data_IF_004978880095
#
_entry.id   IF_004978880095
#
_cell.length_a   1.000
_cell.length_b   1.000
_cell.length_c   1.000
_cell.angle_alpha   90.00
_cell.angle_beta   90.00
_cell.angle_gamma   90.00
#
_symmetry.space_group_name_H-M   'P 1'
#
loop_
_entity.id
_entity.type
_entity.pdbx_description
1 polymer ?
#
# COMPACT_ATOMS: atom_id res chain seq x y z
N UNK A 1 14.46 -14.26 -16.32
CA UNK A 1 15.56 -13.70 -15.25
C UNK A 1 16.86 -14.24 -15.60
N UNK A 2 17.81 -13.80 -15.43
CA UNK A 2 19.48 -14.01 -15.12
C UNK A 2 19.85 -13.89 -13.98
N UNK A 3 20.33 -14.99 -13.38
CA UNK A 3 20.75 -15.45 -11.78
C UNK A 3 22.33 -15.31 -12.26
N UNK A 4 23.34 -14.50 -11.55
CA UNK A 4 24.86 -14.81 -11.83
C UNK A 4 25.30 -16.14 -11.05
N UNK A 5 24.84 -16.77 -10.13
CA UNK A 5 25.27 -18.06 -9.40
C UNK A 5 24.37 -19.24 -10.23
N UNK A 6 23.69 -19.25 -11.00
CA UNK A 6 23.57 -19.68 -12.38
C UNK A 6 23.95 -19.60 -13.63
N UNK A 7 24.50 -19.03 -13.28
CA UNK A 7 25.52 -18.95 -14.64
C UNK A 7 24.62 -18.17 -15.89
N UNK A 8 24.97 -18.42 -16.92
CA UNK A 8 24.00 -17.95 -18.23
C UNK A 8 22.75 -18.39 -18.69
N UNK A 9 22.10 -19.45 -17.51
CA UNK A 9 20.92 -19.44 -17.77
C UNK A 9 19.65 -18.93 -17.39
N UNK A 10 18.86 -18.49 -18.06
CA UNK A 10 17.29 -17.83 -17.56
C UNK A 10 16.64 -18.34 -17.52
N UNK A 11 16.19 -18.50 -16.38
CA UNK A 11 14.66 -18.76 -15.55
C UNK A 11 13.77 -18.26 -15.92
N UNK A 12 12.32 -18.85 -16.01
CA UNK A 12 11.28 -18.47 -15.81
C UNK A 12 10.61 -18.26 -14.69
N UNK A 13 9.73 -17.43 -14.54
CA UNK A 13 9.07 -17.27 -12.77
C UNK A 13 8.37 -18.42 -12.32
N UNK A 14 7.96 -19.51 -13.41
CA UNK A 14 7.38 -20.65 -12.53
C UNK A 14 8.50 -21.70 -12.31
N UNK A 15 9.45 -21.66 -12.47
CA UNK A 15 10.65 -22.67 -12.57
C UNK A 15 11.15 -22.40 -11.30
N UNK A 16 10.91 -21.59 -10.24
CA UNK A 16 11.44 -21.16 -8.81
C UNK A 16 10.48 -21.78 -7.90
N UNK A 17 11.23 -22.39 -7.08
CA UNK A 17 10.71 -23.19 -5.94
C UNK A 17 10.87 -22.15 -4.95
N UNK A 18 9.88 -21.40 -4.48
CA UNK A 18 9.78 -20.27 -3.06
C UNK A 18 9.20 -21.30 -2.16
N UNK A 19 10.18 -21.04 -0.95
CA UNK A 19 9.54 -21.17 0.52
C UNK A 19 8.87 -20.36 1.40
N UNK A 20 8.52 -20.37 2.45
CA UNK A 20 7.68 -19.87 3.45
C UNK A 20 9.06 -18.94 4.28
N UNK A 21 10.09 -18.60 3.82
CA UNK A 21 11.54 -17.84 4.73
C UNK A 21 11.85 -17.41 3.17
N UNK A 22 11.44 -15.72 3.46
CA UNK A 22 12.46 -15.25 2.43
C UNK A 22 13.22 -15.22 2.20
N UNK A 23 13.67 -15.24 1.20
CA UNK A 23 15.49 -15.85 0.25
C UNK A 23 15.43 -14.86 -0.17
N UNK A 24 16.95 -14.20 -0.40
CA UNK A 24 18.05 -13.52 -1.43
C UNK A 24 18.41 -14.45 -2.42
N UNK A 25 18.03 -14.09 -3.67
CA UNK A 25 18.73 -15.22 -4.82
C UNK A 25 19.82 -14.73 -5.57
N UNK A 26 20.40 -13.71 -5.09
CA UNK A 26 21.70 -12.89 -5.54
C UNK A 26 21.29 -11.77 -6.35
N UNK A 27 22.40 -11.66 -7.06
CA UNK A 27 22.09 -10.00 -7.61
C UNK A 27 22.14 -10.92 -9.11
N UNK A 28 21.38 -10.32 -10.48
CA UNK A 28 21.44 -10.76 -11.72
C UNK A 28 20.58 -9.80 -12.91
N UNK A 29 20.39 -10.33 -13.76
CA UNK A 29 19.45 -9.53 -14.79
C UNK A 29 18.26 -9.61 -14.83
N UNK A 30 17.40 -8.72 -15.09
CA UNK A 30 16.06 -8.81 -15.72
C UNK A 30 16.10 -8.36 -17.21
N UNK A 31 14.78 -9.34 -17.64
CA UNK A 31 15.24 -9.12 -19.32
C UNK A 31 16.02 -10.10 -20.20
N UNK A 32 15.76 -10.52 -20.96
CA UNK A 32 16.60 -11.23 -22.01
C UNK A 32 17.34 -10.08 -23.34
N UNK A 33 16.09 -9.11 -23.30
CA UNK A 33 15.92 -8.17 -24.49
C UNK A 33 16.93 -6.94 -24.03
N UNK A 34 18.22 -6.33 -24.58
CA UNK A 34 18.95 -5.37 -24.39
C UNK A 34 18.87 -4.04 -24.09
N UNK A 35 17.86 -3.40 -24.65
CA UNK A 35 16.75 -2.23 -24.24
C UNK A 35 15.81 -2.41 -22.59
N UNK A 36 15.83 -3.44 -22.65
CA UNK A 36 15.08 -3.63 -21.15
C UNK A 36 15.85 -4.19 -20.37
N UNK A 37 17.50 -4.74 -20.15
CA UNK A 37 17.81 -5.17 -19.60
C UNK A 37 18.41 -4.48 -18.08
N UNK A 38 18.22 -4.74 -17.18
CA UNK A 38 18.47 -3.96 -15.72
C UNK A 38 19.63 -5.08 -14.97
N UNK A 39 20.38 -4.98 -14.20
CA UNK A 39 21.35 -5.34 -13.30
C UNK A 39 20.82 -5.35 -12.07
N UNK A 40 20.32 -5.70 -10.94
CA UNK A 40 20.24 -5.74 -9.77
C UNK A 40 19.85 -6.99 -8.83
N UNK A 41 18.92 -6.90 -8.02
CA UNK A 41 19.23 -8.05 -6.66
C UNK A 41 17.32 -9.03 -6.87
N UNK A 42 17.22 -9.88 -6.85
CA UNK A 42 16.25 -11.09 -6.89
C UNK A 42 15.94 -11.68 -4.99
N UNK A 43 14.64 -11.35 -5.03
CA UNK A 43 14.82 -11.95 -3.79
C UNK A 43 13.06 -12.47 -3.85
N UNK A 44 12.80 -13.62 -3.13
CA UNK A 44 11.71 -14.61 -3.27
C UNK A 44 10.99 -15.30 -1.78
N UNK A 45 9.94 -15.44 -2.03
CA UNK A 45 8.75 -15.81 -0.91
C UNK A 45 7.44 -15.93 -1.14
N UNK A 46 7.31 -17.13 -1.27
CA UNK A 46 6.04 -17.62 -0.57
C UNK A 46 5.13 -17.72 0.82
N UNK A 47 3.95 -16.60 0.49
CA UNK A 47 3.11 -16.77 1.79
C UNK A 47 2.38 -17.86 2.16
N UNK A 48 2.23 -18.54 3.48
CA UNK A 48 1.54 -19.28 3.77
C UNK A 48 0.20 -18.66 3.37
N UNK A 49 -1.05 -19.87 2.82
CA UNK A 49 -2.05 -19.65 2.48
C UNK A 49 -2.91 -19.82 3.75
N UNK A 50 -3.42 -18.30 3.81
CA UNK A 50 -4.43 -17.85 4.48
C UNK A 50 -6.20 -18.51 4.69
N UNK A 51 -6.24 -19.14 3.81
CA UNK A 51 -7.77 -19.40 3.62
C UNK A 51 -8.69 -19.12 3.66
N UNK A 52 -8.44 -18.11 2.34
CA UNK A 52 -9.03 -17.31 2.24
C UNK A 52 -10.61 -17.21 0.96
N UNK A 53 -11.60 -17.50 1.43
CA UNK A 53 -13.11 -17.78 0.38
C UNK A 53 -13.23 -16.92 0.11
N UNK A 54 -14.03 -16.53 -1.00
CA UNK A 54 -14.20 -15.71 -2.23
C UNK A 54 -15.56 -16.05 -1.45
N UNK A 55 -15.83 -14.49 -1.14
CA UNK A 55 -17.60 -14.16 -0.31
C UNK A 55 -17.92 -12.95 -1.16
N UNK A 56 -19.23 -13.31 -1.97
CA UNK A 56 -20.15 -12.07 -2.54
C UNK A 56 -20.94 -11.48 -1.82
N UNK A 57 -21.26 -10.52 -2.01
CA UNK A 57 -22.51 -10.00 -1.06
C UNK A 57 -23.48 -10.29 -1.95
N UNK A 58 -24.70 -10.40 -1.07
CA UNK A 58 -26.51 -10.72 -1.43
C UNK A 58 -25.97 -9.63 -2.61
N UNK A 59 -26.75 -9.64 -4.32
CA UNK A 59 -27.01 -8.80 -5.24
C UNK A 59 -25.57 -8.34 -5.58
N UNK A 60 -24.20 -8.65 -5.24
CA UNK A 60 -23.08 -8.34 -6.50
C UNK A 60 -22.60 -8.73 -7.57
N UNK A 61 -22.70 -7.94 -8.41
CA UNK A 61 -22.06 -8.23 -9.84
C UNK A 61 -21.27 -9.42 -9.95
N UNK A 62 -21.28 -10.48 -10.65
CA UNK A 62 -20.42 -11.17 -10.85
C UNK A 62 -19.36 -11.31 -11.60
N UNK A 63 -18.18 -11.05 -11.46
CA UNK A 63 -17.02 -11.07 -12.69
C UNK A 63 -16.27 -12.44 -12.82
N UNK A 64 -16.54 -13.35 -13.00
CA UNK A 64 -16.04 -14.45 -13.36
C UNK A 64 -14.44 -14.64 -13.76
N UNK A 65 -14.34 -13.97 -15.02
CA UNK A 65 -12.56 -13.66 -15.32
C UNK A 65 -12.05 -12.90 -14.20
N UNK A 66 -12.37 -12.06 -13.47
CA UNK A 66 -11.44 -11.66 -12.92
C UNK A 66 -11.16 -12.06 -11.22
N UNK A 67 -12.04 -12.81 -10.98
CA UNK A 67 -11.86 -14.47 -10.41
C UNK A 67 -11.11 -15.62 -10.65
N UNK A 68 -11.17 -15.72 -11.43
CA UNK A 68 -10.62 -17.02 -12.58
C UNK A 68 -8.96 -16.25 -12.43
N UNK A 69 -8.86 -15.03 -12.49
CA UNK A 69 -7.25 -14.38 -12.67
C UNK A 69 -6.71 -13.89 -11.64
N UNK A 70 -7.46 -13.57 -10.49
CA UNK A 70 -7.11 -13.29 -9.31
C UNK A 70 -6.45 -14.16 -8.41
N UNK A 71 -7.49 -15.41 -8.20
CA UNK A 71 -7.10 -16.50 -7.40
C UNK A 71 -5.83 -16.96 -7.49
N UNK A 72 -5.55 -17.67 -8.77
CA UNK A 72 -3.86 -18.29 -8.71
C UNK A 72 -3.13 -17.00 -8.26
N UNK A 73 -3.41 -16.04 -9.04
CA UNK A 73 -2.30 -15.16 -8.70
C UNK A 73 -2.10 -14.49 -7.36
N UNK A 74 -3.27 -14.55 -6.13
CA UNK A 74 -2.68 -14.91 -4.62
C UNK A 74 -2.33 -15.54 -4.36
N UNK A 75 -2.13 -17.01 -4.91
CA UNK A 75 -1.08 -17.62 -4.48
C UNK A 75 0.29 -17.82 -4.84
N UNK A 76 0.71 -17.29 -5.94
CA UNK A 76 1.83 -17.09 -6.66
C UNK A 76 2.60 -16.92 -5.93
N UNK A 77 4.19 -17.60 -5.93
CA UNK A 77 5.15 -16.52 -4.67
C UNK A 77 5.78 -15.13 -5.06
N UNK A 78 6.04 -14.13 -4.39
CA UNK A 78 6.47 -13.18 -4.79
C UNK A 78 8.14 -13.53 -5.25
N UNK A 79 8.30 -12.89 -6.47
CA UNK A 79 9.65 -12.46 -6.83
C UNK A 79 10.10 -11.25 -7.23
N UNK A 80 10.66 -10.38 -6.38
CA UNK A 80 10.87 -8.98 -6.21
C UNK A 80 12.44 -8.86 -7.07
N UNK A 81 12.38 -7.68 -7.83
CA UNK A 81 13.53 -7.17 -8.05
C UNK A 81 13.80 -5.99 -7.56
N UNK A 82 14.53 -5.63 -7.07
CA UNK A 82 15.72 -4.59 -6.80
C UNK A 82 16.56 -4.03 -6.55
N UNK A 83 17.07 -2.30 -6.93
CA UNK A 83 18.33 -2.11 -7.44
C UNK A 83 18.91 -1.80 -6.10
N UNK A 84 18.55 -2.16 -4.60
CA UNK A 84 19.75 -2.47 -3.53
C UNK A 84 19.60 -3.57 -3.00
N UNK A 85 20.55 -4.00 -2.32
CA UNK A 85 20.68 -5.31 -1.58
C UNK A 85 21.51 -5.03 -0.20
N UNK A 86 20.92 -3.56 0.39
CA UNK A 86 20.93 -3.07 1.76
C UNK A 86 19.79 -3.54 2.98
N UNK A 87 19.07 -3.96 2.01
CA UNK A 87 17.84 -4.66 2.92
C UNK A 87 17.63 -5.82 2.81
N UNK A 88 17.88 -6.66 4.31
CA UNK A 88 17.70 -7.97 4.36
C UNK A 88 16.16 -8.54 3.69
N UNK A 89 15.67 -9.64 3.28
CA UNK A 89 15.11 -9.83 2.41
C UNK A 89 13.60 -10.16 3.18
N UNK A 90 13.43 -10.18 4.20
CA UNK A 90 12.41 -9.88 5.30
C UNK A 90 11.55 -8.50 5.29
N UNK A 91 12.71 -7.55 5.61
CA UNK A 91 12.03 -5.84 5.41
C UNK A 91 11.60 -6.12 3.74
N UNK A 92 12.73 -6.40 3.02
CA UNK A 92 11.95 -6.17 1.60
C UNK A 92 10.31 -6.89 1.06
N UNK A 93 10.44 -7.66 1.53
CA UNK A 93 8.97 -8.36 1.86
C UNK A 93 7.88 -7.79 2.23
N UNK A 94 8.33 -6.94 3.79
CA UNK A 94 7.52 -5.85 4.21
C UNK A 94 7.20 -4.81 3.61
N UNK A 95 7.84 -4.59 3.40
CA UNK A 95 7.94 -2.92 2.34
C UNK A 95 7.07 -3.05 1.03
N UNK A 96 7.13 -4.39 0.89
CA UNK A 96 6.40 -4.94 -0.57
C UNK A 96 4.81 -5.05 -0.14
N UNK A 97 4.85 -5.72 0.73
CA UNK A 97 3.67 -6.22 1.55
C UNK A 97 2.41 -5.05 1.19
N UNK A 98 2.99 -3.41 1.79
CA UNK A 98 2.33 -2.65 1.39
C UNK A 98 1.71 -1.82 -0.01
N UNK A 99 2.15 -2.86 -1.01
CA UNK A 99 1.76 -2.52 -1.96
C UNK A 99 0.48 -1.84 -2.19
N UNK A 100 -0.57 -3.11 -1.51
CA UNK A 100 -2.05 -3.18 -2.10
C UNK A 100 -2.52 -1.97 -0.96
N UNK A 101 -1.98 -1.25 -0.25
CA UNK A 101 -2.70 0.04 0.20
C UNK A 101 -2.77 1.13 -0.92
N UNK A 102 -1.90 1.05 -1.99
CA UNK A 102 -2.52 2.13 -2.74
C UNK A 102 -3.47 1.62 -3.80
N UNK A 103 -3.71 0.49 -3.58
CA UNK A 103 -5.51 -0.24 -4.45
C UNK A 103 -6.24 0.16 -3.43
N UNK A 104 -6.05 -0.26 -2.15
CA UNK A 104 -6.89 0.16 -1.32
C UNK A 104 -7.62 1.37 -1.18
N UNK A 105 -6.68 2.84 -1.29
CA UNK A 105 -6.76 3.95 -1.38
C UNK A 105 -7.61 4.13 -2.37
N UNK A 106 -7.27 4.02 -3.48
CA UNK A 106 -8.06 4.26 -4.97
C UNK A 106 -9.41 3.87 -5.15
N UNK A 107 -9.56 2.31 -4.16
CA UNK A 107 -11.10 2.07 -3.90
C UNK A 107 -11.49 2.52 -3.17
N UNK A 108 -11.22 3.22 -1.86
CA UNK A 108 -11.54 4.34 -1.39
C UNK A 108 -12.35 5.46 -1.51
N UNK A 109 -10.83 6.08 -2.10
CA UNK A 109 -11.57 7.68 -3.12
C UNK A 109 -12.71 7.42 -3.94
N UNK A 110 -12.95 6.27 -4.36
CA UNK A 110 -13.71 5.78 -5.37
C UNK A 110 -15.38 5.41 -4.64
N UNK A 111 -15.20 5.06 -3.35
CA UNK A 111 -16.55 4.86 -2.48
C UNK A 111 -16.88 6.16 -2.04
N UNK A 112 -18.50 5.69 -2.13
CA UNK A 112 -19.43 7.23 -1.80
C UNK A 112 -19.55 6.82 -0.34
N UNK A 113 -19.41 5.74 0.44
CA UNK A 113 -19.33 5.72 1.70
C UNK A 113 -17.98 5.90 2.49
N UNK A 114 -17.02 5.42 1.86
CA UNK A 114 -15.65 5.41 2.48
C UNK A 114 -14.53 6.24 2.09
N UNK A 115 -15.11 7.12 1.49
CA UNK A 115 -13.94 8.19 0.76
C UNK A 115 -14.86 9.36 -0.08
N UNK A 116 -14.46 9.80 -0.69
CA UNK A 116 -14.79 11.09 -1.73
C UNK A 116 -16.07 10.91 -2.87
N UNK A 117 -16.11 9.04 -2.81
CA UNK A 117 -17.50 9.64 -3.81
C UNK A 117 -17.43 9.74 -5.33
N UNK A 118 -15.85 9.57 -5.71
CA UNK A 118 -15.58 9.59 -7.16
C UNK A 118 -16.51 9.08 -8.14
N UNK A 119 -16.54 7.84 -7.77
CA UNK A 119 -18.05 6.74 -8.62
C UNK A 119 -19.76 8.06 -8.84
N UNK A 120 -19.97 8.89 -7.62
CA UNK A 120 -21.15 9.34 -8.11
C UNK A 120 -21.31 10.68 -8.25
N UNK A 121 -20.17 11.56 -8.73
CA UNK A 121 -19.61 12.38 -9.42
C UNK A 121 -20.43 12.88 -11.16
N UNK A 122 -20.40 11.80 -11.69
CA UNK A 122 -21.64 11.28 -12.48
C UNK A 122 -20.77 12.37 -13.86
N UNK A 123 -19.63 12.60 -13.94
CA UNK A 123 -18.98 13.09 -14.78
C UNK A 123 -18.65 12.57 -16.08
N UNK A 124 -18.42 13.51 -16.92
CA UNK A 124 -18.78 13.26 -18.64
C UNK A 124 -17.23 14.19 -19.30
N UNK A 125 -16.83 15.12 -18.71
CA UNK A 125 -15.52 15.59 -18.94
C UNK A 125 -13.73 15.37 -18.27
N UNK A 126 -13.00 15.06 -19.22
CA UNK A 126 -12.23 14.71 -19.21
C UNK A 126 -11.80 15.64 -17.67
N UNK A 127 -11.59 16.98 -18.29
CA UNK A 127 -10.67 18.04 -17.31
C UNK A 127 -11.97 18.01 -15.70
N UNK A 128 -13.14 17.96 -15.88
CA UNK A 128 -13.60 18.08 -14.72
C UNK A 128 -13.20 17.00 -13.47
N UNK A 129 -13.16 15.86 -14.06
CA UNK A 129 -12.31 14.38 -13.15
C UNK A 129 -10.73 14.87 -13.16
N UNK A 130 -10.49 15.18 -13.45
CA UNK A 130 -8.99 15.72 -13.09
C UNK A 130 -9.10 16.24 -11.95
N UNK A 131 -9.85 17.95 -12.11
CA UNK A 131 -10.06 18.88 -10.67
C UNK A 131 -10.12 18.34 -10.10
N UNK A 132 -11.73 16.98 -10.03
CA UNK A 132 -11.97 16.51 -9.02
C UNK A 132 -11.23 15.58 -8.10
N UNK A 133 -10.08 14.55 -9.20
CA UNK A 133 -9.10 13.95 -8.71
C UNK A 133 -7.80 14.44 -7.65
N UNK A 134 -7.65 16.02 -8.21
CA UNK A 134 -6.68 16.87 -7.63
C UNK A 134 -7.59 17.51 -6.39
N UNK A 135 -8.81 17.93 -5.90
CA UNK A 135 -9.59 18.06 -4.83
C UNK A 135 -9.40 17.16 -4.37
N UNK A 136 -10.00 15.62 -4.62
CA UNK A 136 -9.71 14.31 -3.28
C UNK A 136 -8.24 14.40 -3.37
N UNK A 137 -7.14 14.01 -3.40
CA UNK A 137 -5.71 13.86 -3.16
C UNK A 137 -5.11 14.97 -2.56
N UNK A 138 -5.40 16.50 -2.82
CA UNK A 138 -4.94 17.51 -1.66
C UNK A 138 -6.40 17.42 -0.39
N UNK A 139 -7.55 16.79 -0.48
CA UNK A 139 -8.22 16.35 0.67
C UNK A 139 -7.46 15.50 1.75
N UNK A 140 -7.48 14.64 1.15
CA UNK A 140 -6.63 13.21 1.30
C UNK A 140 -5.42 14.05 2.06
N UNK A 141 -4.39 14.23 1.94
CA UNK A 141 -3.32 14.50 2.48
C UNK A 141 -3.87 15.36 3.85
N UNK A 142 -4.35 16.37 3.67
CA UNK A 142 -5.12 17.13 4.85
C UNK A 142 -5.52 16.35 6.17
N UNK A 143 -6.07 15.54 5.22
CA UNK A 143 -6.98 14.36 6.39
C UNK A 143 -5.80 13.84 7.08
N UNK A 144 -4.91 13.01 6.35
CA UNK A 144 -3.76 12.03 6.65
C UNK A 144 -2.81 12.95 7.77
N UNK A 145 -2.11 14.55 7.70
CA UNK A 145 -1.94 15.42 8.13
C UNK A 145 -2.62 15.51 9.78
N UNK A 146 -4.03 15.86 9.59
CA UNK A 146 -5.07 16.22 10.73
C UNK A 146 -5.13 14.48 11.55
N UNK A 147 -5.12 13.18 10.99
CA UNK A 147 -4.92 11.70 11.64
C UNK A 147 -3.77 11.56 12.40
N UNK A 148 -2.95 12.12 11.49
CA UNK A 148 -1.34 11.77 12.40
C UNK A 148 -1.02 12.44 13.55
N UNK A 149 -1.52 13.80 13.49
CA UNK A 149 -1.22 14.69 14.91
C UNK A 149 -2.43 13.98 15.58
N UNK A 150 -3.78 14.15 15.39
CA UNK A 150 -4.85 13.45 15.90
C UNK A 150 -4.10 12.44 17.06
N UNK A 151 -3.11 11.20 16.21
CA UNK A 151 -2.78 10.10 16.75
C UNK A 151 -1.55 10.29 17.47
N UNK A 152 -0.53 11.30 17.51
CA UNK A 152 0.37 11.90 18.16
C UNK A 152 0.02 12.42 19.46
N UNK A 153 -0.79 13.83 19.45
CA UNK A 153 -1.90 13.79 20.98
C UNK A 153 -2.59 12.61 21.71
N UNK A 154 -2.57 11.46 21.39
CA UNK A 154 -3.44 10.28 21.50
C UNK A 154 -5.15 10.35 21.73
N UNK A 155 -5.36 11.01 20.70
CA UNK A 155 -6.82 11.46 20.85
C UNK A 155 -7.13 9.96 19.80
N UNK A 156 -6.77 9.49 19.30
CA UNK A 156 -7.23 7.89 18.39
C UNK A 156 -7.79 7.16 19.59
N UNK A 157 -7.30 7.12 20.73
CA UNK A 157 -7.81 6.23 21.77
C UNK A 157 -9.51 6.43 22.25
N UNK A 158 -10.04 7.54 21.97
CA UNK A 158 -10.81 8.24 22.64
C UNK A 158 -12.26 7.76 21.28
N UNK A 159 -11.69 7.74 20.25
CA UNK A 159 -12.56 7.64 19.28
C UNK A 159 -12.53 5.98 18.92
N UNK A 160 -11.92 5.36 19.53
CA UNK A 160 -11.49 3.62 19.36
C UNK A 160 -12.82 3.16 20.54
N UNK A 161 -13.65 1.97 20.25
CA UNK A 161 -14.38 1.30 21.18
C UNK A 161 -13.63 -0.04 21.69
N UNK A 162 -12.35 -0.25 21.01
CA UNK A 162 -11.91 -1.69 21.65
C UNK A 162 -10.91 -0.91 22.61
N UNK A 163 -10.40 -2.26 23.09
CA UNK A 163 -9.43 -2.02 24.86
C UNK A 163 -7.98 -2.00 23.94
N UNK A 164 -7.72 -1.97 22.89
CA UNK A 164 -6.05 -2.08 22.04
C UNK A 164 -5.88 -0.65 22.14
N UNK A 165 -4.58 -0.80 22.78
CA UNK A 165 -3.94 0.57 23.47
C UNK A 165 -2.37 0.92 22.13
N UNK A 166 -2.01 -0.57 22.00
CA UNK A 166 -0.38 -1.07 21.70
C UNK A 166 -0.17 -0.19 20.27
N UNK A 167 -1.32 -0.44 19.57
CA UNK A 167 -1.51 -0.05 17.84
C UNK A 167 -2.91 1.00 17.77
N UNK A 168 -2.61 1.47 16.61
CA UNK A 168 -3.85 2.38 15.89
C UNK A 168 -5.01 1.46 15.01
N UNK A 169 -6.11 1.35 15.60
CA UNK A 169 -6.60 0.17 14.56
C UNK A 169 -7.80 1.20 13.76
N UNK A 170 -7.86 2.02 14.18
CA UNK A 170 -8.97 3.48 13.04
C UNK A 170 -7.82 3.97 11.99
N UNK A 171 -8.45 3.90 10.38
CA UNK A 171 -6.98 4.56 9.50
C UNK A 171 -6.80 5.92 10.15
N UNK A 172 -5.89 6.83 9.68
CA UNK A 172 -5.74 8.16 9.58
C UNK A 172 -7.32 9.33 8.97
N UNK A 173 -7.20 8.74 8.15
CA UNK A 173 -8.59 9.36 7.24
C UNK A 173 -9.82 9.43 7.89
N UNK A 174 -9.98 8.40 8.72
CA UNK A 174 -11.31 7.76 9.46
C UNK A 174 -11.13 8.48 11.20
N UNK A 175 -9.81 8.49 11.23
CA UNK A 175 -9.83 9.67 12.55
C UNK A 175 -10.02 11.52 12.37
N UNK A 176 -9.09 11.91 11.06
CA UNK A 176 -9.54 12.79 10.90
C UNK A 176 -10.36 13.37 10.85
N UNK A 177 -11.84 12.85 9.74
CA UNK A 177 -13.24 12.57 9.77
C UNK A 177 -13.74 12.92 10.92
N UNK A 178 -13.53 11.83 11.85
CA UNK A 178 -14.63 12.23 12.94
C UNK A 178 -13.20 13.13 14.11
N UNK A 179 -12.80 13.11 14.21
CA UNK A 179 -11.92 14.87 14.89
C UNK A 179 -12.74 15.75 14.34
N UNK A 180 -13.01 16.07 12.94
CA UNK A 180 -13.17 17.25 12.22
C UNK A 180 -14.80 17.20 12.71
N UNK A 181 -15.65 16.01 12.71
CA UNK A 181 -17.08 16.33 12.38
C UNK A 181 -16.99 16.49 13.81
N UNK A 182 -16.30 16.60 15.42
CA UNK A 182 -16.54 16.80 16.47
C UNK A 182 -15.77 18.15 16.78
N UNK A 183 -14.83 18.71 16.39
CA UNK A 183 -13.88 19.89 16.77
C UNK A 183 -13.42 20.86 15.24
N UNK A 184 -14.28 21.01 14.57
CA UNK A 184 -14.11 21.52 13.32
C UNK A 184 -12.79 22.35 13.31
N UNK A 185 -13.14 23.19 14.66
CA UNK A 185 -11.67 24.44 14.47
C UNK A 185 -10.36 23.98 14.88
N UNK A 186 -10.12 22.82 15.15
CA UNK A 186 -8.89 21.88 15.18
C UNK A 186 -8.47 22.54 14.13
N UNK A 187 -8.62 22.51 12.81
CA UNK A 187 -7.70 22.86 11.86
C UNK A 187 -6.70 24.40 11.93
N UNK A 188 -8.28 25.38 12.26
CA UNK A 188 -7.37 26.79 12.51
C UNK A 188 -6.21 26.36 13.58
N UNK A 189 -5.73 25.82 14.59
CA UNK A 189 -4.97 25.51 15.63
C UNK A 189 -3.95 24.75 15.05
N UNK A 190 -4.30 23.76 14.13
CA UNK A 190 -3.18 22.58 13.62
C UNK A 190 -1.99 23.95 12.74
N UNK A 191 -1.21 23.85 12.80
CA UNK A 191 -0.16 24.10 11.92
C UNK A 191 0.16 23.45 11.48
N UNK A 192 -0.40 22.80 10.00
CA UNK A 192 -0.04 21.46 8.88
C UNK A 192 1.35 21.49 8.61
N UNK A 193 1.98 22.71 8.66
CA UNK A 193 3.50 22.59 8.21
C UNK A 193 4.42 21.84 9.30
N UNK A 194 4.36 22.49 10.47
CA UNK A 194 4.57 21.70 11.87
C UNK A 194 4.90 20.27 11.77
N UNK A 195 3.55 19.60 11.11
CA UNK A 195 3.07 17.98 11.52
C UNK A 195 4.19 17.33 10.30
N UNK A 196 3.81 18.48 8.95
CA UNK A 196 4.23 17.96 7.84
C UNK A 196 5.82 17.42 8.10
N UNK A 197 6.34 18.44 8.52
CA UNK A 197 8.17 18.66 9.32
C UNK A 197 8.19 17.35 9.79
N UNK A 198 7.19 17.02 11.21
CA UNK A 198 7.64 15.83 11.78
C UNK A 198 7.53 14.93 11.54
N UNK A 199 6.15 14.49 10.70
CA UNK A 199 6.53 13.16 9.88
C UNK A 199 7.32 13.23 8.58
N UNK A 200 8.07 13.97 8.07
CA UNK A 200 9.20 13.94 7.34
C UNK A 200 10.44 13.37 8.11
N UNK A 201 10.66 13.87 9.43
CA UNK A 201 11.37 14.00 10.19
C UNK A 201 11.43 12.21 10.58
N UNK A 202 10.17 11.83 11.37
CA UNK A 202 10.16 10.75 11.43
C UNK A 202 10.35 9.25 10.48
N UNK A 203 9.66 9.39 8.98
CA UNK A 203 10.34 8.97 8.17
C UNK A 203 11.39 8.84 8.32
N UNK A 204 12.18 10.24 7.54
CA UNK A 204 13.85 10.14 7.59
C UNK A 204 14.60 9.45 8.71
N UNK A 205 14.10 9.04 9.97
CA UNK A 205 14.43 8.30 10.88
C UNK A 205 14.09 7.08 10.88
N UNK A 206 13.09 6.41 10.20
CA UNK A 206 12.33 5.44 10.17
C UNK A 206 13.23 4.32 9.03
N UNK A 207 13.66 4.90 7.96
CA UNK A 207 14.62 5.11 6.31
C UNK A 207 16.14 4.95 6.99
N UNK A 208 16.42 5.96 7.82
CA UNK A 208 18.01 6.12 8.41
C UNK A 208 18.54 4.66 8.98
N UNK A 209 17.34 4.11 10.17
CA UNK A 209 17.57 3.12 11.27
C UNK A 209 17.52 1.43 10.67
N UNK A 210 17.88 1.55 9.69
CA UNK A 210 17.95 0.40 8.38
C UNK A 210 19.62 0.01 7.82
#
# INVERSE_FOLDING_TARGET
MRLEAKGEYWFRRQELQASSKPEYLGPGTLARSEYARCDGHFYLHKKEPKGRKNKRSRCGIARPSQIKDASPAAKEPWLIFSSTDDFKPRVIMKLYSRRMQIEQSFRDEKSERFGFGLRASYSRSAGRVLALSLLTTLSTIVLWLVGYHAENKGLHLRYQANSVRTRRVISYLTLAENVLRQSPLILKRTVLRTVLNHLARTYQNMVLVY
#
